data_IF_818676786604
#
_entry.id   IF_818676786604
#
_cell.length_a   1.000
_cell.length_b   1.000
_cell.length_c   1.000
_cell.angle_alpha   90.00
_cell.angle_beta   90.00
_cell.angle_gamma   90.00
#
_symmetry.space_group_name_H-M   'P 1'
#
loop_
_entity.id
_entity.type
_entity.pdbx_description
1 polymer ?
#
# COMPACT_ATOMS: atom_id res chain seq x y z
N UNK A 1 11.90 -35.80 -9.48
CA UNK A 1 13.13 -34.84 -8.94
C UNK A 1 12.55 -33.99 -7.41
N UNK A 2 12.95 -33.93 -6.47
CA UNK A 2 12.96 -33.43 -5.22
C UNK A 2 12.67 -32.03 -5.45
N UNK A 3 11.94 -30.89 -5.06
CA UNK A 3 12.12 -29.66 -5.14
C UNK A 3 13.24 -29.17 -4.44
N UNK A 4 13.58 -28.54 -5.05
CA UNK A 4 15.00 -28.00 -4.82
C UNK A 4 14.54 -26.64 -3.43
N UNK A 5 15.13 -27.01 -2.02
CA UNK A 5 14.75 -26.47 -1.08
C UNK A 5 15.52 -25.54 -1.47
N UNK A 6 15.76 -23.97 -1.86
CA UNK A 6 16.63 -23.04 -2.09
C UNK A 6 16.52 -22.41 -0.43
N UNK A 7 17.78 -22.29 0.27
CA UNK A 7 17.93 -21.99 1.70
C UNK A 7 17.59 -20.53 1.33
N UNK A 8 16.04 -19.89 2.23
CA UNK A 8 15.96 -18.83 2.10
C UNK A 8 16.83 -17.74 2.83
N UNK A 9 17.02 -16.98 2.56
CA UNK A 9 18.42 -16.06 2.50
C UNK A 9 17.87 -15.66 4.34
N UNK A 10 18.90 -15.47 5.18
CA UNK A 10 18.63 -15.15 6.55
C UNK A 10 19.14 -13.91 6.59
N UNK A 11 18.48 -12.88 7.32
CA UNK A 11 18.98 -11.64 7.14
C UNK A 11 19.01 -11.78 8.85
N UNK A 12 20.64 -11.22 9.70
CA UNK A 12 20.93 -11.12 10.81
C UNK A 12 20.18 -9.46 10.95
N UNK A 13 18.70 -8.92 11.81
CA UNK A 13 18.37 -8.01 12.09
C UNK A 13 19.28 -7.59 12.83
N UNK A 14 20.09 -6.02 12.32
CA UNK A 14 21.21 -5.34 13.58
C UNK A 14 20.30 -4.74 14.69
N UNK A 15 20.65 -5.21 15.18
CA UNK A 15 20.74 -4.47 16.82
C UNK A 15 21.53 -3.61 17.38
N UNK A 16 20.65 -2.61 17.44
CA UNK A 16 20.88 -1.02 18.45
C UNK A 16 21.50 -1.17 19.27
N UNK A 17 22.86 -0.40 19.03
CA UNK A 17 23.77 -0.50 20.65
C UNK A 17 23.65 1.05 21.31
N UNK A 18 22.77 1.82 20.99
CA UNK A 18 22.01 2.99 21.36
C UNK A 18 20.89 3.42 20.58
N UNK A 19 20.77 4.85 21.34
CA UNK A 19 19.58 5.53 20.89
C UNK A 19 20.01 5.99 19.41
N UNK A 20 19.04 5.55 18.31
CA UNK A 20 19.35 6.46 16.92
C UNK A 20 19.78 7.83 16.55
N UNK A 21 20.36 8.20 15.64
CA UNK A 21 19.88 10.21 15.90
C UNK A 21 20.62 10.09 13.98
N UNK A 22 19.01 9.94 13.39
CA UNK A 22 19.32 9.78 11.61
C UNK A 22 18.61 10.82 11.11
N UNK A 23 19.25 11.24 10.11
CA UNK A 23 18.12 11.62 8.78
C UNK A 23 17.22 10.13 7.91
N UNK A 24 16.40 10.23 7.57
CA UNK A 24 16.10 8.93 6.64
C UNK A 24 15.10 9.33 5.30
N UNK A 25 15.82 9.45 4.24
CA UNK A 25 15.15 10.04 2.96
C UNK A 25 14.22 8.86 2.31
N UNK A 26 13.11 8.62 2.73
CA UNK A 26 11.87 7.61 2.63
C UNK A 26 11.89 7.84 1.08
N UNK A 27 11.52 6.72 0.06
CA UNK A 27 11.12 7.03 -1.33
C UNK A 27 9.34 7.25 -1.28
N UNK A 28 9.10 7.71 -2.80
CA UNK A 28 7.94 7.98 -2.90
C UNK A 28 6.89 6.56 -2.71
N UNK A 29 5.92 7.49 -2.32
CA UNK A 29 4.47 6.51 -2.41
C UNK A 29 4.39 5.76 -3.08
N UNK A 30 4.15 4.51 -2.50
CA UNK A 30 3.73 3.48 -3.72
C UNK A 30 2.46 3.70 -3.89
N UNK A 31 1.21 3.81 -3.03
CA UNK A 31 -0.36 4.77 -3.54
C UNK A 31 -0.25 5.64 -4.35
N UNK A 32 0.55 6.44 -4.17
CA UNK A 32 0.57 7.92 -4.89
C UNK A 32 1.04 7.66 -6.35
N UNK A 33 1.80 6.56 -6.06
CA UNK A 33 2.33 6.36 -7.94
C UNK A 33 1.48 5.34 -8.48
N UNK A 34 0.89 4.93 -7.89
CA UNK A 34 0.05 3.98 -8.53
C UNK A 34 -0.81 4.55 -9.31
N UNK A 35 -1.98 5.32 -8.24
CA UNK A 35 -3.04 6.31 -8.85
C UNK A 35 -2.29 7.19 -9.97
N UNK A 36 -1.08 7.87 -9.49
CA UNK A 36 -0.50 8.91 -10.43
C UNK A 36 -0.63 8.57 -12.13
N UNK A 37 0.28 6.98 -12.28
CA UNK A 37 0.77 6.55 -13.38
C UNK A 37 -0.89 5.77 -14.08
N UNK A 38 -1.91 5.76 -13.19
CA UNK A 38 -3.11 5.07 -14.13
C UNK A 38 -3.94 6.49 -14.62
N UNK A 39 -4.11 7.34 -13.71
CA UNK A 39 -4.33 8.74 -13.74
C UNK A 39 -4.14 9.51 -15.22
N UNK A 40 -2.32 9.65 -15.18
CA UNK A 40 -1.73 9.83 -16.35
C UNK A 40 -2.13 9.16 -17.72
N UNK A 41 -1.98 7.77 -17.50
CA UNK A 41 -2.51 6.45 -18.21
C UNK A 41 -4.26 7.04 -19.25
N UNK A 42 -4.71 7.51 -18.74
CA UNK A 42 -6.39 8.30 -18.67
C UNK A 42 -6.68 9.65 -19.43
N UNK A 43 -5.22 10.31 -18.99
CA UNK A 43 -5.74 12.21 -19.32
C UNK A 43 -5.40 12.03 -20.58
N UNK A 44 -6.29 13.15 -21.40
CA UNK A 44 -6.07 14.01 -22.22
C UNK A 44 -4.27 14.19 -23.01
N UNK A 45 -3.81 14.91 -21.79
CA UNK A 45 -2.45 15.22 -22.39
C UNK A 45 -1.28 14.48 -21.37
N UNK A 46 -0.29 14.81 -22.01
CA UNK A 46 0.92 14.44 -21.12
C UNK A 46 1.32 15.14 -20.06
N UNK A 47 1.69 14.00 -18.81
CA UNK A 47 2.05 14.51 -17.47
C UNK A 47 3.15 14.20 -16.98
N UNK A 48 4.10 14.61 -16.13
CA UNK A 48 5.33 14.43 -15.18
C UNK A 48 4.71 13.28 -13.90
N UNK A 49 5.10 12.47 -13.57
CA UNK A 49 5.61 11.90 -12.32
C UNK A 49 6.95 12.51 -12.10
N UNK A 50 7.22 13.20 -11.04
CA UNK A 50 8.73 13.37 -10.55
C UNK A 50 8.77 12.62 -8.99
N UNK A 51 9.72 11.96 -8.54
CA UNK A 51 9.86 11.25 -7.16
C UNK A 51 9.11 10.22 -7.38
N UNK A 52 8.81 9.32 -8.94
CA UNK A 52 7.67 8.19 -8.73
C UNK A 52 8.74 7.38 -7.67
N UNK A 53 8.02 5.41 -6.72
CA UNK A 53 8.76 4.60 -6.62
C UNK A 53 9.13 3.93 -7.30
N UNK A 54 10.18 3.78 -7.33
CA UNK A 54 10.67 2.88 -8.40
C UNK A 54 10.93 0.77 -7.48
N UNK A 55 9.81 0.48 -7.18
CA UNK A 55 9.60 -0.89 -6.34
C UNK A 55 9.13 -2.15 -7.38
N UNK A 56 8.99 -2.61 -7.32
CA UNK A 56 8.41 -4.17 -7.34
C UNK A 56 6.82 -3.86 -8.09
N UNK A 57 6.22 -3.29 -7.76
CA UNK A 57 4.87 -3.36 -7.79
C UNK A 57 4.47 -2.02 -8.30
N UNK A 58 5.38 -0.84 -8.37
CA UNK A 58 5.25 0.38 -9.18
C UNK A 58 5.77 -0.04 -11.05
N UNK A 59 6.95 -0.85 -11.03
CA UNK A 59 7.22 -1.15 -11.87
C UNK A 59 6.39 -2.39 -13.35
N UNK A 60 5.52 -3.16 -12.12
CA UNK A 60 4.66 -4.08 -12.62
C UNK A 60 3.81 -3.32 -13.15
N UNK A 61 2.92 -2.03 -12.38
CA UNK A 61 2.21 -1.26 -13.50
C UNK A 61 2.36 -0.38 -14.34
N UNK A 62 3.60 -0.01 -13.93
CA UNK A 62 4.12 0.87 -15.40
C UNK A 62 4.46 0.24 -16.79
N UNK A 63 5.24 -1.63 -16.16
CA UNK A 63 5.06 -2.10 -17.35
C UNK A 63 3.46 -2.58 -17.83
N UNK A 64 2.54 -2.51 -17.45
CA UNK A 64 1.09 -3.44 -17.66
C UNK A 64 0.68 -2.37 -18.33
N UNK A 65 0.72 -0.99 -18.19
CA UNK A 65 0.33 0.27 -19.23
C UNK A 65 0.89 0.48 -20.07
N UNK A 66 2.44 0.00 -19.84
CA UNK A 66 2.84 0.02 -21.57
C UNK A 66 2.61 -0.97 -22.14
N UNK A 67 2.67 -2.25 -22.06
CA UNK A 67 1.94 -3.45 -22.63
C UNK A 67 0.46 -3.07 -22.97
N UNK A 68 -0.24 -2.10 -22.56
CA UNK A 68 -1.31 -1.42 -22.94
C UNK A 68 -1.31 -0.91 -23.96
N UNK A 69 0.13 -0.22 -24.00
CA UNK A 69 0.35 0.77 -25.35
C UNK A 69 0.21 1.88 -24.92
N UNK A 70 0.59 2.49 -23.41
CA UNK A 70 0.89 3.58 -22.83
C UNK A 70 2.39 3.85 -23.06
N UNK A 71 2.63 4.93 -23.38
CA UNK A 71 4.36 5.30 -23.32
C UNK A 71 4.59 6.26 -22.20
N UNK A 72 5.84 5.56 -21.62
CA UNK A 72 6.17 6.03 -20.37
C UNK A 72 7.78 5.95 -20.53
N UNK A 73 8.10 7.31 -20.33
CA UNK A 73 9.79 7.75 -20.63
C UNK A 73 10.04 8.09 -19.10
N UNK A 74 11.16 7.11 -19.26
CA UNK A 74 12.16 7.75 -17.72
C UNK A 74 13.10 8.60 -18.17
N UNK A 75 13.56 9.11 -16.87
CA UNK A 75 14.93 10.03 -17.02
C UNK A 75 15.02 11.33 -15.92
N UNK A 76 15.30 12.81 -16.13
CA UNK A 76 15.42 13.40 -14.99
C UNK A 76 14.19 14.39 -15.72
N UNK A 77 13.19 15.26 -14.43
CA UNK A 77 12.44 15.80 -14.72
C UNK A 77 12.56 16.62 -15.64
N UNK A 78 11.47 17.43 -15.67
CA UNK A 78 11.48 19.01 -16.46
C UNK A 78 11.92 20.14 -16.57
N UNK A 79 12.48 20.42 -15.04
CA UNK A 79 13.43 20.58 -14.50
C UNK A 79 15.05 20.41 -14.30
N UNK A 80 15.70 19.60 -15.54
CA UNK A 80 16.59 18.95 -14.61
C UNK A 80 17.18 18.61 -13.90
N UNK A 81 16.47 17.87 -12.87
CA UNK A 81 16.34 17.94 -11.49
C UNK A 81 15.98 16.01 -11.06
N UNK A 82 16.08 15.34 -10.87
CA UNK A 82 15.84 14.21 -10.16
C UNK A 82 15.21 13.12 -11.16
N UNK A 83 14.86 12.25 -10.19
CA UNK A 83 14.09 11.16 -10.90
C UNK A 83 13.00 11.47 -11.68
N UNK A 84 12.20 11.69 -12.93
CA UNK A 84 11.03 11.63 -13.11
C UNK A 84 10.49 10.56 -14.15
N UNK A 85 9.12 10.11 -14.36
CA UNK A 85 8.40 9.23 -15.41
C UNK A 85 7.69 10.28 -16.21
N UNK A 86 8.19 10.59 -17.55
CA UNK A 86 6.48 11.13 -18.23
C UNK A 86 5.92 9.96 -18.77
N UNK A 87 4.61 10.14 -18.74
CA UNK A 87 3.69 9.62 -19.36
C UNK A 87 2.66 10.28 -20.56
N UNK A 88 2.59 9.41 -21.55
CA UNK A 88 2.37 9.82 -22.90
C UNK A 88 0.90 8.96 -22.71
N UNK A 89 -0.29 9.62 -22.81
CA UNK A 89 -1.59 8.77 -23.03
C UNK A 89 -1.92 8.14 -24.77
N UNK A 90 -1.30 7.43 -25.02
CA UNK A 90 -1.06 7.11 -26.45
C UNK A 90 -2.37 6.42 -26.88
N UNK A 91 -3.28 6.23 -26.34
CA UNK A 91 -4.48 5.24 -26.45
C UNK A 91 -3.98 3.57 -25.30
N UNK A 92 -5.18 2.82 -25.07
CA UNK A 92 -5.55 1.60 -24.43
C UNK A 92 -5.44 0.98 -25.64
N UNK A 93 -4.91 -0.42 -25.65
CA UNK A 93 -5.13 -1.46 -27.00
C UNK A 93 -4.72 -2.71 -26.83
N UNK A 94 -5.31 -4.15 -26.74
CA UNK A 94 -4.70 -5.57 -27.03
C UNK A 94 -4.31 -5.70 -28.24
N UNK A 95 -4.18 -7.07 -28.08
CA UNK A 95 -4.20 -7.99 -27.52
C UNK A 95 -2.76 -7.47 -26.40
N UNK A 96 -2.69 -7.91 -25.20
CA UNK A 96 -1.67 -8.21 -24.15
C UNK A 96 -1.75 -8.70 -23.39
N UNK A 97 -0.92 -8.83 -22.51
CA UNK A 97 -1.10 -9.56 -20.89
C UNK A 97 -0.06 -8.74 -19.63
N UNK A 98 -1.13 -8.56 -18.98
CA UNK A 98 -0.66 -7.95 -17.38
C UNK A 98 0.15 -8.96 -16.58
N UNK A 99 1.29 -9.00 -16.35
CA UNK A 99 1.79 -9.80 -15.01
C UNK A 99 1.62 -8.73 -13.48
N UNK A 100 0.07 -9.35 -12.63
CA UNK A 100 0.22 -8.69 -11.55
C UNK A 100 1.45 -8.88 -10.51
N UNK A 101 1.91 -9.89 -10.48
CA UNK A 101 2.89 -9.90 -9.74
C UNK A 101 2.09 -10.90 -8.60
N UNK A 102 2.08 -9.81 -7.41
CA UNK A 102 1.27 -9.62 -6.33
C UNK A 102 0.54 -8.35 -5.62
N UNK A 103 0.47 -7.87 -6.66
CA UNK A 103 0.51 -5.87 -6.24
C UNK A 103 -1.14 -6.32 -6.48
N UNK A 104 -1.48 -5.70 -5.27
CA UNK A 104 -2.88 -5.43 -4.81
C UNK A 104 -3.51 -4.40 -6.21
N UNK A 105 -2.54 -3.29 -5.88
CA UNK A 105 -3.27 -2.16 -6.92
C UNK A 105 -3.14 -2.49 -8.27
N UNK A 106 -2.40 -3.36 -8.72
CA UNK A 106 -2.32 -3.85 -10.71
C UNK A 106 -3.26 -4.54 -10.64
N UNK A 107 -3.66 -5.55 -9.77
CA UNK A 107 -4.79 -6.43 -10.09
C UNK A 107 -5.94 -5.52 -9.79
N UNK A 108 -6.16 -4.87 -9.31
CA UNK A 108 -7.53 -4.44 -9.16
C UNK A 108 -8.09 -3.02 -10.08
N UNK A 109 -6.58 -1.98 -10.28
CA UNK A 109 -6.50 -1.09 -10.60
C UNK A 109 -6.84 -1.10 -11.97
N UNK A 110 -6.03 -2.42 -13.01
CA UNK A 110 -6.26 -2.40 -14.21
C UNK A 110 -7.65 -2.63 -15.14
N UNK A 111 -8.00 -4.13 -14.22
CA UNK A 111 -9.16 -4.61 -15.04
C UNK A 111 -10.30 -3.47 -15.43
N UNK A 112 -10.84 -2.09 -14.82
CA UNK A 112 -11.62 -1.39 -15.45
C UNK A 112 -10.71 -0.26 -16.54
N UNK A 113 -9.17 -0.12 -16.28
CA UNK A 113 -8.36 0.44 -17.42
C UNK A 113 -8.52 -0.48 -19.10
N UNK A 114 -8.57 -1.49 -18.38
CA UNK A 114 -8.70 -2.74 -19.26
C UNK A 114 -10.53 -2.47 -20.42
N UNK A 115 -11.09 -2.56 -19.59
CA UNK A 115 -11.95 -2.30 -20.33
C UNK A 115 -12.41 -1.14 -21.27
N UNK A 116 -11.54 -0.19 -20.88
CA UNK A 116 -11.32 1.13 -22.15
C UNK A 116 -10.28 0.52 -23.34
N UNK A 117 -9.50 -0.53 -23.45
CA UNK A 117 -8.96 -0.77 -24.13
C UNK A 117 -9.39 -1.34 -25.20
N UNK A 118 -8.42 -1.25 -26.67
CA UNK A 118 -9.08 -2.06 -27.84
C UNK A 118 -8.91 -3.16 -28.07
N UNK A 119 -8.99 -4.49 -27.70
CA UNK A 119 -8.98 -5.50 -28.11
C UNK A 119 -9.19 -6.32 -26.22
N UNK A 120 -8.55 -7.36 -26.17
CA UNK A 120 -8.43 -8.38 -25.30
C UNK A 120 -7.18 -7.89 -24.40
N UNK A 121 -7.07 -7.91 -23.04
CA UNK A 121 -6.01 -7.95 -21.81
C UNK A 121 -6.21 -9.13 -20.81
N UNK A 122 -5.30 -9.82 -21.06
CA UNK A 122 -5.13 -11.11 -20.08
C UNK A 122 -3.96 -10.67 -18.90
N UNK A 123 -4.87 -11.26 -17.65
CA UNK A 123 -4.04 -10.83 -16.49
C UNK A 123 -3.71 -11.95 -15.80
N UNK A 124 -2.44 -11.93 -15.10
CA UNK A 124 -2.37 -13.53 -14.45
C UNK A 124 -0.99 -12.79 -13.15
N UNK A 125 -0.44 -13.83 -12.78
CA UNK A 125 0.68 -13.13 -11.29
C UNK A 125 1.14 -14.44 -10.91
N UNK A 126 1.65 -13.91 -9.50
CA UNK A 126 2.07 -14.94 -8.55
C UNK A 126 1.12 -16.01 -7.77
N UNK A 127 1.72 -17.49 -7.45
CA UNK A 127 0.10 -17.63 -6.68
C UNK A 127 -0.31 -17.03 -5.76
N UNK A 128 0.09 -16.33 -4.77
CA UNK A 128 -0.83 -15.75 -4.36
C UNK A 128 -2.36 -14.73 -4.09
N UNK A 129 -1.44 -14.39 -5.56
CA UNK A 129 -2.88 -12.97 -5.93
C UNK A 129 -4.01 -13.65 -6.66
N UNK A 130 -4.00 -15.83 -6.53
CA UNK A 130 -5.18 -16.30 -7.11
C UNK A 130 -6.09 -16.41 -5.93
N UNK A 131 -5.21 -16.28 -4.85
CA UNK A 131 -6.23 -16.03 -3.25
C UNK A 131 -6.88 -14.94 -2.80
N UNK A 132 -6.55 -13.80 -3.48
CA UNK A 132 -6.68 -12.50 -2.91
C UNK A 132 -8.01 -11.84 -3.97
N UNK A 133 -8.82 -11.49 -2.67
CA UNK A 133 -10.35 -11.39 -3.60
C UNK A 133 -10.27 -10.37 -4.52
N UNK A 134 -10.85 -10.64 -5.85
CA UNK A 134 -10.99 -9.88 -6.82
C UNK A 134 -12.59 -9.63 -7.66
N UNK A 135 -13.07 -10.82 -6.81
CA UNK A 135 -14.84 -10.81 -7.57
C UNK A 135 -15.57 -9.02 -7.34
N UNK A 136 -15.34 -8.28 -6.05
CA UNK A 136 -15.98 -7.34 -6.41
C UNK A 136 -15.52 -6.19 -7.31
N UNK A 137 -14.62 -6.21 -7.90
CA UNK A 137 -14.44 -5.93 -8.88
C UNK A 137 -15.00 -6.00 -10.27
N UNK A 138 -14.70 -7.67 -10.71
CA UNK A 138 -15.17 -8.31 -11.59
C UNK A 138 -16.61 -7.76 -12.08
N UNK A 139 -17.33 -8.31 -10.73
CA UNK A 139 -18.77 -8.26 -10.92
C UNK A 139 -19.37 -7.13 -10.78
N UNK A 140 -18.76 -5.89 -10.63
CA UNK A 140 -18.67 -4.37 -10.94
C UNK A 140 -18.95 -4.08 -12.24
N UNK A 141 -17.30 -4.50 -13.00
CA UNK A 141 -17.60 -4.78 -14.39
C UNK A 141 -18.68 -4.93 -15.16
N UNK A 142 -18.42 -6.49 -15.04
CA UNK A 142 -19.73 -6.86 -16.11
C UNK A 142 -21.15 -6.48 -15.83
N UNK A 143 -21.80 -5.69 -14.23
CA UNK A 143 -22.84 -4.93 -14.36
C UNK A 143 -23.04 -3.56 -15.10
N UNK A 144 -21.42 -2.91 -15.33
CA UNK A 144 -20.96 -1.55 -15.76
C UNK A 144 -20.73 -2.09 -17.43
N UNK A 145 -21.05 -3.36 -18.01
CA UNK A 145 -20.73 -3.57 -19.33
C UNK A 145 -19.77 -3.96 -19.88
N UNK A 146 -19.15 -4.53 -19.10
CA UNK A 146 -17.51 -5.06 -19.60
C UNK A 146 -17.64 -6.87 -19.80
N UNK A 147 -16.99 -7.44 -20.95
CA UNK A 147 -17.01 -8.81 -20.85
C UNK A 147 -15.40 -9.06 -20.32
N UNK A 148 -16.21 -10.03 -19.44
CA UNK A 148 -14.65 -10.71 -18.66
C UNK A 148 -15.08 -12.14 -18.27
N UNK A 149 -13.72 -12.99 -18.86
CA UNK A 149 -13.48 -14.37 -18.64
C UNK A 149 -12.44 -14.43 -17.54
N UNK A 150 -13.03 -15.22 -16.71
CA UNK A 150 -12.32 -15.60 -15.36
C UNK A 150 -12.73 -17.51 -14.90
N UNK A 151 -13.57 -18.11 -16.00
CA UNK A 151 -14.01 -19.31 -15.60
C UNK A 151 -14.69 -19.30 -14.23
N UNK A 152 -15.53 -18.61 -13.78
CA UNK A 152 -16.47 -18.62 -13.03
C UNK A 152 -15.55 -18.32 -11.59
N UNK A 153 -13.93 -18.02 -11.65
CA UNK A 153 -13.63 -18.19 -10.62
C UNK A 153 -13.42 -16.67 -9.47
N UNK A 154 -13.99 -15.39 -10.01
CA UNK A 154 -14.27 -14.28 -9.84
C UNK A 154 -12.90 -13.92 -9.04
N UNK A 155 -11.51 -14.81 -9.67
CA UNK A 155 -9.99 -14.52 -9.65
C UNK A 155 -9.35 -14.78 -10.53
N UNK A 156 -8.14 -14.19 -10.85
CA UNK A 156 -6.85 -14.92 -11.36
C UNK A 156 -7.07 -16.38 -11.54
N UNK A 157 -6.22 -16.48 -13.29
CA UNK A 157 -6.12 -15.60 -14.20
C UNK A 157 -7.59 -15.33 -14.85
N UNK A 158 -7.17 -13.84 -15.58
CA UNK A 158 -8.72 -13.33 -16.39
C UNK A 158 -8.27 -12.84 -17.26
N UNK A 159 -9.25 -12.81 -18.87
CA UNK A 159 -9.18 -11.75 -19.88
C UNK A 159 -10.33 -11.28 -19.80
N UNK A 160 -10.12 -9.34 -19.86
CA UNK A 160 -11.63 -8.42 -20.35
C UNK A 160 -11.01 -8.34 -21.53
N UNK A 161 -12.20 -8.07 -22.25
CA UNK A 161 -12.59 -7.89 -23.36
C UNK A 161 -12.99 -6.49 -23.41
N UNK A 162 -11.79 -5.56 -23.84
CA UNK A 162 -11.72 -4.30 -23.96
C UNK A 162 -12.56 -3.69 -25.36
N UNK A 163 -13.48 -3.04 -25.12
CA UNK A 163 -14.23 -2.40 -26.70
C UNK A 163 -14.37 -1.00 -26.84
N UNK A 164 -12.91 -0.57 -26.40
CA UNK A 164 -12.48 1.04 -26.75
C UNK A 164 -13.47 1.80 -25.69
N UNK A 165 -14.86 1.59 -25.15
CA UNK A 165 -15.46 1.86 -24.29
C UNK A 165 -16.11 1.15 -23.65
N UNK A 166 -16.43 2.15 -22.03
CA UNK A 166 -17.16 1.14 -21.71
C UNK A 166 -18.39 2.06 -20.89
N UNK A 167 -19.82 1.19 -20.87
CA UNK A 167 -21.38 2.81 -20.38
C UNK A 167 -21.09 2.99 -19.16
N UNK A 168 -20.44 2.12 -18.15
CA UNK A 168 -20.67 3.06 -16.76
C UNK A 168 -22.03 3.08 -16.36
N UNK A 169 -22.49 4.01 -15.07
CA UNK A 169 -23.48 4.25 -15.05
C UNK A 169 -23.26 3.70 -13.28
N UNK A 170 -24.43 3.32 -12.35
CA UNK A 170 -24.57 2.69 -10.95
C UNK A 170 -24.18 1.02 -11.05
N UNK A 171 -23.25 0.99 -10.25
CA UNK A 171 -23.47 -0.25 -9.19
C UNK A 171 -22.79 -0.32 -8.00
N UNK A 172 -23.60 -1.34 -7.29
CA UNK A 172 -23.37 -1.78 -5.99
C UNK A 172 -22.05 -2.78 -5.77
N UNK A 173 -21.38 -2.63 -5.12
CA UNK A 173 -19.92 -3.19 -4.52
C UNK A 173 -19.82 -3.09 -3.11
N UNK A 174 -19.74 -4.62 -2.64
CA UNK A 174 -19.05 -5.19 -0.87
C UNK A 174 -17.70 -5.05 -1.73
N UNK A 175 -17.38 -3.93 -0.95
CA UNK A 175 -15.63 -3.58 -0.58
C UNK A 175 -15.29 -3.50 0.78
N UNK A 176 -16.02 -4.87 1.95
CA UNK A 176 -15.56 -4.89 3.13
C UNK A 176 -14.30 -5.24 2.91
N UNK A 177 -13.98 -6.22 1.95
CA UNK A 177 -12.54 -6.82 2.07
C UNK A 177 -11.61 -6.44 1.58
N UNK A 178 -11.48 -5.14 0.66
CA UNK A 178 -10.73 -4.24 0.13
C UNK A 178 -11.34 -2.58 -0.31
N UNK A 179 -10.80 -1.34 0.33
CA UNK A 179 -11.45 -0.38 -0.67
C UNK A 179 -10.84 -0.01 -1.75
N UNK A 180 -9.65 -0.90 -2.44
CA UNK A 180 -9.40 -0.86 -3.42
C UNK A 180 -10.29 -1.08 -5.03
N UNK A 181 -11.44 -1.82 -4.31
CA UNK A 181 -12.56 -2.37 -5.36
C UNK A 181 -13.31 -0.42 -5.35
N UNK A 182 -13.96 0.07 -4.08
CA UNK A 182 -14.09 1.94 -4.91
C UNK A 182 -13.13 2.82 -5.74
N UNK A 183 -12.09 2.15 -5.21
CA UNK A 183 -10.76 3.05 -5.89
C UNK A 183 -10.90 2.77 -7.21
N UNK A 184 -10.88 1.43 -8.11
CA UNK A 184 -10.25 1.24 -8.74
C UNK A 184 -11.43 1.72 -10.03
N UNK A 185 -13.02 1.60 -9.33
CA UNK A 185 -13.43 1.62 -10.72
C UNK A 185 -13.97 3.50 -10.91
N UNK A 186 -13.38 3.97 -9.30
CA UNK A 186 -13.24 6.33 -9.45
C UNK A 186 -12.19 6.11 -10.27
N UNK A 187 -11.38 5.63 -10.56
CA UNK A 187 -10.05 5.79 -11.34
C UNK A 187 -10.37 5.99 -12.34
N UNK A 188 -10.92 5.11 -12.95
CA UNK A 188 -11.85 4.78 -14.72
C UNK A 188 -12.80 5.13 -14.72
N UNK A 189 -13.89 6.06 -13.89
CA UNK A 189 -14.54 6.45 -14.02
C UNK A 189 -15.13 7.62 -14.88
N UNK A 190 -14.06 8.46 -14.52
CA UNK A 190 -14.26 9.62 -15.68
C UNK A 190 -14.33 9.53 -17.05
N UNK A 191 -14.01 8.15 -17.43
CA UNK A 191 -13.73 7.44 -19.22
C UNK A 191 -14.75 6.71 -19.28
N UNK A 192 -15.36 6.47 -18.67
CA UNK A 192 -16.53 5.72 -19.08
C UNK A 192 -18.34 6.92 -19.22
N UNK A 193 -18.87 6.05 -20.53
CA UNK A 193 -19.62 7.42 -21.43
C UNK A 193 -20.79 7.84 -20.25
N UNK A 194 -21.14 7.29 -19.50
CA UNK A 194 -21.97 7.81 -17.93
C UNK A 194 -21.15 8.29 -16.99
N UNK A 195 -19.51 7.90 -17.24
CA UNK A 195 -19.09 8.36 -15.61
C UNK A 195 -19.46 6.59 -14.76
N UNK A 196 -19.32 7.03 -13.01
CA UNK A 196 -19.57 5.65 -12.07
C UNK A 196 -20.83 6.22 -11.27
N UNK A 197 -21.11 5.51 -10.38
CA UNK A 197 -21.78 5.56 -8.90
C UNK A 197 -21.12 4.52 -8.10
N UNK A 198 -20.37 4.75 -7.27
CA UNK A 198 -20.23 3.48 -6.64
C UNK A 198 -21.10 3.16 -5.28
N UNK A 199 -21.88 2.08 -5.14
CA UNK A 199 -22.42 2.10 -3.98
C UNK A 199 -21.94 1.02 -3.19
N UNK A 200 -21.37 1.55 -1.92
CA UNK A 200 -20.96 0.37 -0.89
C UNK A 200 -21.75 -0.47 -0.17
N UNK A 201 -22.20 -1.75 -0.42
CA UNK A 201 -23.11 -2.33 0.44
C UNK A 201 -22.85 -3.49 1.55
N UNK A 202 -21.66 -3.43 1.74
CA UNK A 202 -20.91 -4.62 2.94
C UNK A 202 -20.79 -3.48 4.26
N UNK A 203 -20.86 -4.50 5.57
CA UNK A 203 -21.36 -3.61 6.69
C UNK A 203 -20.13 -2.34 7.18
N UNK A 204 -19.01 -2.81 6.25
CA UNK A 204 -17.63 -2.26 6.96
C UNK A 204 -16.71 -1.77 5.60
N UNK A 205 -16.28 -0.58 5.74
CA UNK A 205 -15.62 -0.27 4.58
C UNK A 205 -13.93 0.12 5.31
N UNK A 206 -12.93 -0.74 5.12
CA UNK A 206 -11.31 -0.48 5.53
C UNK A 206 -10.98 0.91 4.79
N UNK A 207 -10.20 0.93 5.00
CA UNK A 207 -8.63 2.03 4.71
C UNK A 207 -9.41 2.98 3.66
N UNK A 208 -10.59 3.81 4.56
CA UNK A 208 -10.97 5.30 3.82
C UNK A 208 -10.23 6.17 3.36
N UNK A 209 -9.03 6.60 4.29
CA UNK A 209 -7.77 7.74 3.72
C UNK A 209 -7.33 6.60 1.89
N UNK A 210 -7.71 5.63 1.81
CA UNK A 210 -7.28 5.53 0.24
C UNK A 210 -8.19 6.03 -0.85
N UNK A 211 -9.21 5.86 -0.31
CA UNK A 211 -10.55 6.51 -0.92
C UNK A 211 -10.70 7.53 -1.09
N UNK A 212 -10.46 8.38 0.13
CA UNK A 212 -9.69 9.83 -0.25
C UNK A 212 -9.03 10.21 -0.74
N UNK A 213 -7.74 9.49 -1.11
CA UNK A 213 -6.60 9.67 -1.98
C UNK A 213 -6.94 9.62 -3.44
N UNK A 214 -7.63 8.72 -3.67
CA UNK A 214 -8.34 8.57 -5.06
C UNK A 214 -9.00 9.68 -5.45
N UNK A 215 -9.98 9.88 -4.72
CA UNK A 215 -10.76 11.50 -4.55
C UNK A 215 -10.09 13.01 -5.03
N UNK A 216 -9.24 12.77 -3.85
CA UNK A 216 -8.65 14.09 -3.95
C UNK A 216 -7.66 14.18 -5.14
N UNK A 217 -6.86 13.05 -5.64
CA UNK A 217 -6.07 12.64 -6.70
C UNK A 217 -6.95 13.46 -8.44
N UNK A 218 -7.92 12.45 -8.17
CA UNK A 218 -9.16 12.59 -9.52
C UNK A 218 -9.51 13.77 -9.92
N UNK A 219 -9.87 14.46 -8.28
CA UNK A 219 -10.39 16.03 -8.19
C UNK A 219 -9.24 17.11 -8.54
N UNK A 220 -7.82 17.15 -8.64
CA UNK A 220 -6.61 17.58 -8.91
C UNK A 220 -6.22 17.02 -10.33
N UNK A 221 -6.65 16.53 -11.71
CA UNK A 221 -6.89 16.15 -12.49
C UNK A 221 -8.05 16.77 -13.42
N UNK A 222 -8.75 17.53 -12.53
CA UNK A 222 -10.08 18.09 -12.87
C UNK A 222 -11.31 17.10 -12.92
N UNK A 223 -11.36 16.18 -12.35
CA UNK A 223 -12.68 15.17 -12.30
C UNK A 223 -13.29 15.70 -11.41
N UNK A 224 -14.90 15.70 -11.84
CA UNK A 224 -16.12 16.07 -10.82
C UNK A 224 -16.15 14.74 -10.09
N UNK A 225 -16.20 14.66 -8.56
CA UNK A 225 -16.23 13.81 -7.83
C UNK A 225 -17.34 13.92 -6.50
N UNK A 226 -18.43 13.67 -6.19
CA UNK A 226 -19.27 14.13 -5.26
C UNK A 226 -19.05 12.38 -4.70
N UNK A 227 -19.34 12.46 -2.90
CA UNK A 227 -18.65 11.94 -1.94
C UNK A 227 -19.52 12.17 -1.28
N UNK A 228 -19.52 10.75 0.13
CA UNK A 228 -20.63 11.34 1.37
C UNK A 228 -20.09 12.79 2.38
N UNK A 229 -18.52 12.90 2.23
CA UNK A 229 -18.31 13.80 3.10
C UNK A 229 -18.75 14.97 2.63
N UNK A 230 -18.58 15.01 1.10
CA UNK A 230 -19.49 16.47 0.43
C UNK A 230 -20.75 17.11 0.34
N UNK A 231 -21.47 16.01 1.49
CA UNK A 231 -22.97 16.07 1.73
C UNK A 231 -24.18 15.10 0.53
N UNK A 232 -23.11 14.15 -0.21
CA UNK A 232 -23.45 13.16 -0.73
C UNK A 232 -24.15 12.08 0.15
N UNK A 233 -24.39 10.89 -0.26
CA UNK A 233 -25.72 10.22 0.45
C UNK A 233 -24.49 9.08 0.81
N UNK A 234 -25.16 8.00 1.87
CA UNK A 234 -24.00 7.75 2.73
C UNK A 234 -23.30 6.39 2.02
N UNK A 235 -22.27 6.32 2.23
CA UNK A 235 -21.34 5.13 0.98
C UNK A 235 -21.44 4.97 -0.41
N UNK A 236 -21.56 6.46 -0.53
CA UNK A 236 -21.61 6.80 -2.26
C UNK A 236 -20.92 7.38 -2.63
N UNK A 237 -20.26 7.28 -3.88
CA UNK A 237 -19.12 8.15 -4.83
C UNK A 237 -19.88 8.10 -5.93
N UNK A 238 -19.75 9.48 -6.74
CA UNK A 238 -20.21 9.44 -8.03
C UNK A 238 -18.91 10.32 -8.87
N UNK A 239 -18.77 9.79 -9.72
CA UNK A 239 -17.66 10.90 -10.91
C UNK A 239 -18.37 10.66 -12.46
N UNK A 240 -18.41 12.23 -12.00
CA UNK A 240 -18.56 12.65 -13.40
C UNK A 240 -18.00 11.90 -14.42
N UNK A 241 -18.33 11.87 -16.14
CA UNK A 241 -17.82 11.92 -16.75
C UNK A 241 -16.63 13.03 -17.74
N UNK A 242 -15.55 12.91 -18.24
CA UNK A 242 -14.89 13.52 -18.41
C UNK A 242 -13.42 13.62 -18.85
N UNK A 243 -12.89 14.62 -19.26
CA UNK A 243 -11.27 14.57 -19.83
C UNK A 243 -10.76 14.49 -18.83
N UNK A 244 -9.88 13.83 -18.33
CA UNK A 244 -8.71 13.93 -17.16
C UNK A 244 -7.65 14.82 -18.01
N UNK A 245 -6.96 15.78 -16.90
CA UNK A 245 -5.74 16.59 -17.45
C UNK A 245 -4.31 16.24 -17.13
N UNK A 246 -3.07 16.00 -17.82
CA UNK A 246 -1.94 15.95 -17.57
C UNK A 246 -2.26 16.73 -16.81
N UNK A 247 -1.00 16.32 -15.39
CA UNK A 247 -0.25 17.21 -14.80
C UNK A 247 1.07 16.50 -14.20
N UNK A 248 2.02 17.86 -13.48
CA UNK A 248 2.99 17.63 -13.01
C UNK A 248 2.82 17.33 -11.91
N UNK A 249 3.36 15.84 -10.96
CA UNK A 249 2.80 15.67 -9.68
C UNK A 249 4.61 15.16 -9.26
N UNK A 250 4.71 16.13 -7.95
CA UNK A 250 5.87 15.54 -6.75
C UNK A 250 5.09 14.11 -6.01
N UNK A 251 5.34 13.18 -6.23
CA UNK A 251 5.07 11.99 -4.97
C UNK A 251 5.83 12.02 -3.88
N UNK A 252 4.84 12.26 -3.01
CA UNK A 252 5.29 12.42 -1.43
C UNK A 252 5.87 11.08 -1.14
N UNK A 253 6.41 11.73 0.04
CA UNK A 253 7.62 10.42 0.59
C UNK A 253 6.57 8.91 1.28
N UNK A 254 6.71 7.87 1.08
CA UNK A 254 5.61 7.11 1.55
C UNK A 254 5.77 6.89 3.48
N UNK A 255 4.61 7.37 3.82
CA UNK A 255 4.33 7.89 5.35
C UNK A 255 4.40 6.60 6.16
N UNK A 256 3.59 5.37 4.99
CA UNK A 256 3.18 3.95 5.87
C UNK A 256 5.01 2.98 5.64
N UNK A 257 5.96 3.80 4.81
CA UNK A 257 7.10 3.16 4.53
C UNK A 257 8.29 3.28 5.37
N UNK A 258 7.55 5.02 6.33
CA UNK A 258 8.27 5.39 7.37
C UNK A 258 8.09 4.94 8.02
N UNK A 259 7.39 3.82 8.65
CA UNK A 259 7.03 3.70 10.22
C UNK A 259 8.20 2.61 10.92
N UNK A 260 9.13 2.08 10.06
CA UNK A 260 9.70 1.14 10.76
C UNK A 260 11.30 2.32 11.27
N UNK A 261 11.26 3.33 10.80
CA UNK A 261 12.41 4.61 10.85
C UNK A 261 11.93 5.35 11.91
N UNK A 262 10.75 5.53 12.30
CA UNK A 262 10.23 6.58 13.45
C UNK A 262 10.03 5.21 14.69
N UNK A 263 9.65 4.23 14.26
CA UNK A 263 9.54 3.04 15.21
C UNK A 263 11.04 2.71 15.92
N UNK A 264 12.17 2.65 14.93
CA UNK A 264 13.55 2.57 15.72
C UNK A 264 13.67 4.15 16.67
N UNK A 265 13.64 4.87 16.45
CA UNK A 265 13.94 5.86 17.10
C UNK A 265 12.63 5.62 18.71
N UNK A 266 11.49 5.38 18.54
CA UNK A 266 11.12 5.22 19.46
C UNK A 266 11.07 3.79 20.27
N UNK A 267 11.71 2.20 19.81
CA UNK A 267 12.40 1.48 20.33
C UNK A 267 13.99 1.93 21.28
N UNK A 268 14.43 2.76 20.43
CA UNK A 268 15.55 3.21 20.87
C UNK A 268 16.17 4.40 21.93
N UNK A 269 14.91 5.05 22.31
CA UNK A 269 14.63 6.29 22.64
C UNK A 269 15.60 7.20 21.93
N UNK A 270 15.88 7.20 20.81
CA UNK A 270 16.68 8.16 19.31
C UNK A 270 15.66 9.11 19.02
N UNK A 271 16.34 9.71 17.93
CA UNK A 271 15.48 10.51 17.04
C UNK A 271 15.95 10.45 15.52
N UNK A 272 14.54 10.45 14.62
CA UNK A 272 14.71 10.21 13.42
C UNK A 272 13.80 11.40 13.33
N UNK A 273 14.64 11.98 12.02
CA UNK A 273 14.05 13.08 11.02
C UNK A 273 14.13 12.36 9.67
N UNK A 274 12.31 12.37 8.70
CA UNK A 274 12.21 12.26 7.76
C UNK A 274 11.91 13.24 7.02
N UNK A 275 12.14 13.78 5.83
CA UNK A 275 11.98 14.74 5.24
C UNK A 275 10.78 15.15 4.21
N UNK A 276 10.43 16.39 4.05
CA UNK A 276 9.69 16.30 3.13
C UNK A 276 8.19 15.89 3.54
N UNK A 277 8.04 15.75 4.60
CA UNK A 277 7.34 14.83 5.43
C UNK A 277 5.89 16.09 5.01
N UNK A 278 4.45 15.69 4.68
CA UNK A 278 3.62 16.84 3.88
C UNK A 278 2.98 17.23 5.02
N UNK A 279 2.54 18.68 5.01
CA UNK A 279 1.92 19.30 6.42
C UNK A 279 -0.04 18.68 6.25
N UNK A 280 -0.34 18.52 4.68
CA UNK A 280 -1.57 17.67 4.79
C UNK A 280 -0.89 16.77 4.01
N UNK A 281 -1.65 15.78 4.05
CA UNK A 281 -1.75 14.03 3.04
C UNK A 281 -3.14 13.10 3.60
N UNK A 282 -3.43 12.67 2.36
CA UNK A 282 -4.48 11.63 2.83
C UNK A 282 -3.32 10.45 3.03
N UNK A 283 -2.33 9.89 2.96
CA UNK A 283 -1.67 8.94 3.21
C UNK A 283 -1.76 8.20 4.68
N UNK A 284 -2.52 7.43 5.08
CA UNK A 284 -2.99 7.00 6.30
C UNK A 284 -1.71 6.61 7.15
N UNK A 285 -0.58 6.85 6.71
CA UNK A 285 0.58 6.73 7.18
C UNK A 285 1.00 8.35 7.83
N UNK A 286 0.54 8.80 8.21
CA UNK A 286 0.37 10.57 9.06
C UNK A 286 -0.24 9.87 10.13
N UNK A 287 -1.73 8.97 10.39
CA UNK A 287 -1.39 8.28 11.57
C UNK A 287 -0.81 8.09 12.77
N UNK A 288 0.52 7.53 12.21
CA UNK A 288 1.50 7.11 12.84
C UNK A 288 2.35 8.50 13.82
N UNK A 289 1.94 9.55 13.64
CA UNK A 289 2.36 10.70 14.42
C UNK A 289 1.27 11.21 15.91
N UNK A 290 0.49 10.46 16.20
CA UNK A 290 -0.69 10.23 16.86
C UNK A 290 -0.35 9.15 17.50
N UNK A 291 -0.60 7.42 17.28
CA UNK A 291 -0.17 6.43 17.33
C UNK A 291 0.74 5.87 18.01
N UNK A 292 2.26 7.01 17.36
CA UNK A 292 3.53 6.55 18.63
C UNK A 292 3.82 7.62 19.43
N UNK A 293 3.36 8.74 19.06
CA UNK A 293 3.02 9.48 20.41
C UNK A 293 2.23 9.05 21.72
N UNK A 294 1.32 8.67 21.58
CA UNK A 294 0.85 8.10 22.70
C UNK A 294 1.38 6.43 23.14
N UNK A 295 1.87 6.18 22.20
CA UNK A 295 3.29 4.96 22.98
C UNK A 295 4.06 5.66 23.76
N UNK A 296 4.67 6.76 23.33
CA UNK A 296 5.78 6.83 24.31
C UNK A 296 6.61 7.45 23.48
N UNK A 297 6.52 8.12 22.09
CA UNK A 297 7.52 9.41 21.75
C UNK A 297 6.82 10.64 21.64
N UNK A 298 7.22 11.64 20.90
CA UNK A 298 6.64 12.89 20.63
C UNK A 298 7.72 13.26 18.72
N UNK A 299 6.48 14.01 18.06
CA UNK A 299 6.83 14.55 17.00
C UNK A 299 6.65 16.06 16.63
N UNK A 300 7.45 16.33 15.84
CA UNK A 300 7.42 17.61 15.38
C UNK A 300 7.47 18.06 14.02
N UNK A 301 6.34 18.62 13.24
CA UNK A 301 6.53 18.67 12.03
C UNK A 301 7.02 20.13 11.60
N UNK A 302 8.34 19.79 11.13
CA UNK A 302 9.22 21.65 10.62
C UNK A 302 9.18 21.61 8.81
N UNK A 303 9.75 22.74 8.72
CA UNK A 303 9.83 22.76 7.43
C UNK A 303 10.44 22.13 6.49
N UNK A 304 11.20 21.43 7.31
CA UNK A 304 12.53 20.03 6.33
C UNK A 304 11.97 18.70 6.38
N UNK A 305 10.79 18.50 7.65
CA UNK A 305 10.14 17.50 7.71
C UNK A 305 9.66 17.00 9.07
N UNK A 306 9.32 15.80 9.43
CA UNK A 306 8.66 15.10 10.22
C UNK A 306 10.10 15.05 11.50
N UNK A 307 10.28 15.64 12.36
CA UNK A 307 11.28 15.33 13.50
C UNK A 307 10.45 13.83 14.20
N UNK A 308 10.89 13.12 14.72
CA UNK A 308 10.08 11.80 15.78
C UNK A 308 11.21 11.54 16.76
N UNK A 309 10.83 11.59 17.91
CA UNK A 309 11.72 11.65 18.89
C UNK A 309 10.94 10.43 20.17
N UNK A 310 11.62 9.05 20.18
CA UNK A 310 11.03 8.28 21.25
C UNK A 310 12.20 8.94 22.84
N UNK A 311 10.86 8.59 23.75
CA UNK A 311 11.37 8.51 25.21
C UNK A 311 12.59 7.85 25.89
N UNK A 312 12.49 6.39 25.27
CA UNK A 312 13.07 5.64 25.67
C UNK A 312 12.04 4.53 26.83
N UNK A 313 10.95 4.99 26.68
CA UNK A 313 9.89 3.94 27.37
C UNK A 313 8.79 3.92 26.14
N UNK A 314 8.10 2.61 25.94
CA UNK A 314 7.38 2.01 25.23
C UNK A 314 6.13 1.80 26.22
N UNK A 315 4.26 2.36 25.64
CA UNK A 315 3.72 1.96 26.74
C UNK A 315 2.43 1.56 25.58
N UNK A 316 1.68 0.53 25.99
CA UNK A 316 0.81 -0.45 25.57
C UNK A 316 -0.17 0.48 24.63
N UNK A 317 -0.79 0.09 23.89
CA UNK A 317 -2.06 1.17 22.91
C UNK A 317 -3.39 0.61 23.02
N UNK A 318 -4.73 0.71 22.85
CA UNK A 318 -5.95 0.68 22.89
C UNK A 318 -6.39 1.46 21.56
N UNK A 319 -5.89 0.78 19.99
CA UNK A 319 -6.26 1.65 18.99
C UNK A 319 -7.19 0.64 17.79
N UNK A 320 -7.87 1.85 17.35
CA UNK A 320 -8.84 1.22 16.19
C UNK A 320 -8.28 1.45 14.88
N UNK A 321 -7.21 0.29 13.95
CA UNK A 321 -6.47 0.54 12.84
C UNK A 321 -7.37 0.50 11.59
N UNK A 322 -8.91 0.35 11.29
CA UNK A 322 -9.67 -0.05 10.53
C UNK A 322 -9.64 0.73 9.50
N UNK A 323 -9.18 2.04 9.78
CA UNK A 323 -8.50 3.07 8.42
C UNK A 323 -7.04 2.95 8.01
N UNK A 324 -6.43 2.27 8.89
CA UNK A 324 -4.58 2.11 8.58
C UNK A 324 -4.15 0.80 8.91
N UNK A 325 -4.93 -0.32 8.51
CA UNK A 325 -4.46 -1.68 8.91
C UNK A 325 -2.76 -2.31 8.56
N UNK A 326 -2.89 -1.49 7.45
CA UNK A 326 -1.35 -1.44 6.78
C UNK A 326 -0.49 -0.91 7.53
N UNK A 327 -0.50 -0.53 8.53
CA UNK A 327 0.40 0.03 9.60
C UNK A 327 0.62 -0.89 10.90
N UNK A 328 -0.34 -2.20 10.99
CA UNK A 328 -0.63 -3.12 11.86
C UNK A 328 0.74 -3.96 12.38
N UNK A 329 1.60 -4.43 11.58
CA UNK A 329 2.57 -5.43 11.83
C UNK A 329 3.68 -4.74 12.43
N UNK A 330 4.22 -3.18 11.93
CA UNK A 330 5.13 -2.61 12.87
C UNK A 330 4.63 -2.35 14.38
N UNK A 331 3.59 -1.94 14.50
CA UNK A 331 2.74 -1.61 15.45
C UNK A 331 2.80 -2.94 16.49
N UNK A 332 2.57 -3.60 16.30
CA UNK A 332 2.61 -5.11 16.74
C UNK A 332 3.57 -5.17 17.25
N UNK A 333 4.59 -5.18 16.31
CA UNK A 333 6.19 -5.08 16.65
C UNK A 333 6.30 -4.17 17.89
N UNK A 334 6.29 -2.97 17.90
CA UNK A 334 6.53 -1.95 18.99
C UNK A 334 5.88 -2.39 20.34
N UNK A 335 4.68 -2.80 20.37
CA UNK A 335 3.61 -3.22 21.05
C UNK A 335 4.21 -4.62 21.80
N UNK A 336 4.79 -5.57 21.34
CA UNK A 336 5.54 -6.47 21.79
C UNK A 336 6.96 -6.00 22.62
N UNK A 337 7.37 -4.83 22.63
CA UNK A 337 8.23 -4.07 23.50
C UNK A 337 7.89 -3.31 24.54
N UNK A 338 6.43 -3.22 24.74
CA UNK A 338 5.89 -2.41 25.13
C UNK A 338 5.98 -2.76 26.90
N UNK A 339 5.63 -1.51 27.63
CA UNK A 339 5.77 -1.52 29.14
C UNK A 339 4.26 -2.27 29.73
N UNK A 340 3.54 -2.22 29.16
CA UNK A 340 1.95 -2.35 29.23
C UNK A 340 1.13 -3.16 28.17
N UNK A 341 0.18 -3.95 28.04
CA UNK A 341 -0.56 -4.57 26.84
C UNK A 341 -1.16 -4.11 25.91
N UNK A 342 -1.34 -4.04 24.81
CA UNK A 342 -2.01 -3.40 23.73
C UNK A 342 -3.23 -4.19 23.34
N UNK A 343 -4.29 -3.39 22.85
CA UNK A 343 -5.55 -4.21 21.84
C UNK A 343 -5.39 -3.43 20.68
N UNK A 344 -5.36 -4.32 19.46
CA UNK A 344 -5.24 -3.88 18.15
C UNK A 344 -6.49 -3.94 17.58
N UNK A 345 -7.30 -2.98 17.04
CA UNK A 345 -8.95 -3.86 16.60
C UNK A 345 -9.14 -3.37 15.03
N UNK A 346 -9.94 -3.94 14.45
CA UNK A 346 -11.06 -3.35 13.18
C UNK A 346 -10.07 -3.49 12.08
N UNK A 347 -9.48 -5.03 12.07
CA UNK A 347 -8.25 -5.14 11.07
C UNK A 347 -8.54 -6.69 10.45
N UNK A 348 -9.71 -7.32 10.57
CA UNK A 348 -10.18 -8.43 9.68
C UNK A 348 -9.65 -7.97 8.53
N UNK A 349 -9.63 -7.53 7.99
CA UNK A 349 -9.48 -7.66 6.54
C UNK A 349 -8.00 -7.66 6.23
N UNK A 350 -7.40 -7.90 6.80
CA UNK A 350 -5.43 -7.63 6.84
C UNK A 350 -5.86 -9.40 7.06
N UNK A 351 -5.98 -10.71 6.93
CA UNK A 351 -6.78 -11.74 7.26
C UNK A 351 -6.51 -12.27 5.42
N UNK A 352 -7.07 -11.26 4.44
CA UNK A 352 -7.13 -11.34 3.24
C UNK A 352 -6.02 -10.87 1.83
N UNK A 353 -4.43 -10.10 3.19
CA UNK A 353 -3.63 -9.25 2.59
C UNK A 353 -2.59 -10.46 2.00
N UNK A 354 -1.08 -10.02 2.08
CA UNK A 354 -0.30 -10.92 0.94
C UNK A 354 -0.24 -12.00 1.94
N UNK A 355 -0.42 -12.15 3.00
CA UNK A 355 -0.74 -13.30 4.01
C UNK A 355 -1.57 -12.92 5.00
N UNK A 356 -2.27 -13.67 6.25
CA UNK A 356 -2.69 -13.95 7.10
C UNK A 356 -1.94 -13.26 7.89
N UNK A 357 -1.76 -11.85 8.47
CA UNK A 357 -1.13 -10.87 8.45
C UNK A 357 -1.34 -11.00 10.02
N UNK A 358 -2.02 -11.43 11.06
CA UNK A 358 -2.68 -11.71 12.25
C UNK A 358 -1.90 -13.02 12.89
N UNK A 359 -2.41 -13.94 11.64
CA UNK A 359 -1.96 -15.46 12.21
C UNK A 359 -0.25 -14.98 12.12
N UNK A 360 0.33 -14.81 10.93
CA UNK A 360 1.45 -14.61 11.22
C UNK A 360 2.11 -13.55 11.87
N UNK A 361 1.57 -12.99 12.62
CA UNK A 361 2.43 -11.45 13.83
C UNK A 361 1.86 -12.23 15.56
N UNK A 362 1.21 -13.13 15.68
CA UNK A 362 0.82 -14.14 16.58
C UNK A 362 2.02 -15.09 16.70
N UNK A 363 1.73 -15.63 15.40
CA UNK A 363 2.79 -16.78 14.98
C UNK A 363 4.53 -16.51 15.54
N UNK A 364 4.66 -15.29 14.74
CA UNK A 364 6.05 -15.22 15.09
C UNK A 364 6.36 -14.06 15.98
N UNK A 365 6.19 -13.51 16.59
CA UNK A 365 6.40 -12.83 18.18
C UNK A 365 5.91 -14.04 19.07
N UNK A 366 5.23 -15.07 19.13
CA UNK A 366 4.69 -15.56 20.06
C UNK A 366 6.28 -17.00 20.31
N UNK A 367 6.51 -17.13 18.86
CA UNK A 367 7.76 -18.35 18.48
C UNK A 367 8.89 -17.35 19.20
N UNK A 368 9.58 -15.98 19.33
CA UNK A 368 10.06 -15.34 19.89
C UNK A 368 10.43 -15.15 21.45
N UNK A 369 9.01 -15.56 22.28
CA UNK A 369 8.71 -15.90 23.65
C UNK A 369 7.21 -14.41 24.02
N UNK A 370 7.01 -14.23 23.33
CA UNK A 370 5.79 -13.48 23.33
C UNK A 370 4.40 -14.09 23.70
N UNK A 371 3.59 -12.79 23.68
CA UNK A 371 2.36 -13.11 24.67
C UNK A 371 1.28 -12.61 23.75
N UNK A 372 1.45 -12.73 22.37
CA UNK A 372 0.13 -12.75 21.64
C UNK A 372 -1.44 -13.44 21.31
N UNK A 373 -2.51 -13.19 21.34
CA UNK A 373 -3.53 -13.94 20.96
C UNK A 373 -4.32 -12.72 19.96
N UNK A 374 -4.81 -13.95 18.55
CA UNK A 374 -6.02 -13.39 17.95
C UNK A 374 -7.19 -13.02 18.71
N UNK A 375 -7.90 -11.82 17.46
CA UNK A 375 -9.12 -11.84 18.14
C UNK A 375 -9.62 -11.77 16.76
N UNK A 376 -11.50 -12.02 16.73
CA UNK A 376 -12.02 -11.79 15.05
C UNK A 376 -11.58 -10.90 14.78
N UNK A 377 -11.14 -9.48 14.91
CA UNK A 377 -10.65 -8.50 13.99
C UNK A 377 -9.30 -7.35 14.37
N UNK A 378 -8.63 -8.39 15.01
CA UNK A 378 -6.93 -7.65 15.63
C UNK A 378 -6.43 -8.48 16.43
N UNK A 379 -5.63 -8.25 17.47
CA UNK A 379 -4.88 -8.58 18.05
C UNK A 379 -4.46 -8.63 20.17
N UNK A 380 -4.73 -8.94 20.59
CA UNK A 380 -4.43 -8.40 21.99
C UNK A 380 -2.65 -9.34 22.57
N UNK A 381 -1.59 -8.31 22.35
CA UNK A 381 -0.86 -8.56 23.02
C UNK A 381 -0.09 -8.24 24.15
N UNK A 382 0.20 -8.90 25.36
CA UNK A 382 0.99 -9.30 26.70
C UNK A 382 2.42 -8.90 26.35
N UNK A 383 2.98 -8.00 26.61
CA UNK A 383 4.48 -7.83 26.30
C UNK A 383 4.88 -9.17 27.11
N UNK A 384 6.04 -9.41 27.20
CA UNK A 384 6.81 -10.80 27.52
C UNK A 384 8.72 -10.78 26.80
N UNK A 385 9.61 -10.83 28.37
CA UNK A 385 11.09 -11.14 27.45
C UNK A 385 10.71 -11.71 26.33
N UNK A 386 11.43 -11.28 25.17
CA UNK A 386 11.68 -12.01 23.56
C UNK A 386 13.14 -12.22 24.10
N UNK A 387 13.31 -13.03 23.05
CA UNK A 387 14.62 -14.11 22.64
C UNK A 387 14.73 -14.03 21.28
N UNK A 388 15.71 -14.02 20.59
CA UNK A 388 16.40 -14.48 19.25
C UNK A 388 15.94 -15.74 18.96
N UNK A 389 15.73 -15.40 17.48
CA UNK A 389 15.52 -16.62 16.20
C UNK A 389 14.90 -16.48 15.41
N UNK A 390 14.42 -17.39 14.40
CA UNK A 390 13.80 -17.27 13.00
C UNK A 390 12.49 -16.47 12.89
N UNK A 391 12.56 -15.29 12.32
CA UNK A 391 10.94 -14.24 11.97
C UNK A 391 10.55 -14.89 10.56
N UNK A 392 9.77 -15.79 9.99
CA UNK A 392 9.14 -15.47 8.81
C UNK A 392 8.51 -14.47 8.38
N UNK A 393 8.44 -14.60 7.14
CA UNK A 393 8.24 -12.94 6.61
C UNK A 393 6.81 -13.34 5.64
N UNK A 394 6.66 -14.48 5.76
CA UNK A 394 5.44 -15.03 4.47
C UNK A 394 5.51 -14.57 3.12
N UNK A 395 6.80 -13.92 2.42
CA UNK A 395 6.60 -13.01 1.47
C UNK A 395 6.17 -11.57 1.58
N UNK A 396 5.56 -11.42 2.73
CA UNK A 396 5.47 -10.17 3.40
C UNK A 396 6.20 -9.24 3.71
N UNK A 397 6.54 -8.06 2.74
CA UNK A 397 7.53 -6.50 3.28
C UNK A 397 7.34 -6.34 4.28
N UNK A 398 5.78 -6.18 4.85
CA UNK A 398 5.49 -5.68 6.51
C UNK A 398 5.84 -6.33 7.42
N UNK A 399 5.76 -7.75 7.13
CA UNK A 399 6.25 -8.91 8.35
C UNK A 399 7.99 -8.70 8.53
N UNK A 400 8.78 -8.60 7.40
CA UNK A 400 9.97 -8.28 6.79
C UNK A 400 10.47 -7.03 7.85
N UNK A 401 9.54 -5.63 7.79
CA UNK A 401 9.96 -4.17 9.07
C UNK A 401 9.55 -4.86 10.11
N UNK A 402 8.25 -5.73 10.66
CA UNK A 402 8.40 -5.99 11.64
C UNK A 402 9.10 -6.41 12.66
N UNK A 403 9.77 -7.63 11.98
CA UNK A 403 10.96 -8.30 12.41
C UNK A 403 12.35 -7.57 12.93
N UNK A 404 12.29 -6.95 11.87
CA UNK A 404 13.73 -5.75 11.94
C UNK A 404 13.35 -4.68 13.39
N UNK A 405 11.84 -4.02 13.51
CA UNK A 405 12.20 -3.73 14.48
C UNK A 405 11.88 -4.41 16.43
N UNK A 406 11.74 -5.81 15.95
CA UNK A 406 11.99 -5.89 17.14
C UNK A 406 13.25 -6.67 17.32
N UNK A 407 14.14 -6.61 15.99
CA UNK A 407 15.57 -7.12 16.45
C UNK A 407 16.21 -5.98 16.56
N UNK A 408 16.08 -4.61 16.61
CA UNK A 408 16.78 -3.56 17.26
C UNK A 408 16.50 -3.95 18.67
N UNK A 409 15.75 -4.07 19.45
CA UNK A 409 16.05 -4.42 21.48
C UNK A 409 16.20 -6.36 21.53
N UNK A 410 16.14 -6.90 20.41
CA UNK A 410 16.38 -8.36 20.81
C UNK A 410 17.57 -8.66 20.06
N UNK A 411 18.58 -9.13 20.53
CA UNK A 411 20.03 -9.52 19.47
C UNK A 411 19.31 -11.36 19.59
N UNK A 412 19.95 -11.42 18.09
CA UNK A 412 19.72 -12.24 17.74
C UNK A 412 18.88 -13.11 16.35
N UNK A 413 17.97 -11.81 16.32
CA UNK A 413 16.25 -12.16 15.41
C UNK A 413 17.25 -12.06 13.85
N UNK A 414 17.06 -13.15 13.37
CA UNK A 414 17.15 -13.74 11.82
C UNK A 414 15.80 -13.31 10.98
N UNK A 415 16.08 -12.41 10.08
CA UNK A 415 14.73 -12.14 9.29
C UNK A 415 14.88 -13.29 7.89
N UNK A 416 13.66 -13.95 7.88
CA UNK A 416 14.05 -14.92 6.75
C UNK A 416 13.26 -13.99 5.37
N UNK A 417 13.73 -13.77 4.45
CA UNK A 417 14.01 -13.46 2.90
C UNK A 417 13.41 -11.93 3.20
N UNK A 418 14.25 -10.98 3.68
CA UNK A 418 14.21 -9.59 4.04
C UNK A 418 13.89 -8.79 2.65
N UNK A 419 14.30 -9.82 1.32
CA UNK A 419 14.08 -8.94 -0.17
C UNK A 419 13.23 -8.67 -0.18
N UNK A 420 12.07 -9.46 0.82
CA UNK A 420 10.49 -9.33 0.08
C UNK A 420 10.14 -8.09 -0.02
N UNK A 421 11.11 -6.74 0.99
CA UNK A 421 10.63 -5.13 1.03
C UNK A 421 11.17 -4.60 0.08
N UNK A 422 11.48 -5.37 -1.18
CA UNK A 422 11.57 -4.61 -2.72
C UNK A 422 10.69 -4.26 -3.34
N UNK A 423 9.36 -4.81 -2.59
CA UNK A 423 8.12 -4.63 -2.78
C UNK A 423 7.49 -3.34 -2.81
N UNK A 424 8.27 -2.50 -2.14
CA UNK A 424 7.56 -1.34 -1.59
C UNK A 424 8.30 -0.54 -1.22
N UNK A 425 9.70 -0.79 -0.40
CA UNK A 425 10.72 -0.27 -0.10
C UNK A 425 11.85 -1.25 -0.63
N UNK A 426 12.62 -0.67 -1.54
CA UNK A 426 13.74 -1.99 -2.34
C UNK A 426 14.84 -1.56 -1.66
N UNK A 427 15.40 -0.59 -0.99
CA UNK A 427 16.66 -0.17 -0.70
C UNK A 427 16.32 -0.32 1.26
N UNK A 428 15.32 -1.06 2.02
CA UNK A 428 14.91 -1.33 3.13
C UNK A 428 16.60 -1.22 4.17
N UNK A 429 17.13 -2.43 3.49
CA UNK A 429 18.43 -3.06 4.06
C UNK A 429 19.52 -2.47 4.92
N UNK A 430 19.54 -1.11 3.14
CA UNK A 430 20.41 -0.64 3.55
C UNK A 430 20.52 0.80 4.14
N UNK A 431 19.07 1.42 4.21
CA UNK A 431 18.42 2.39 4.75
C UNK A 431 18.15 1.70 6.33
N UNK A 432 18.22 0.74 6.55
CA UNK A 432 18.02 0.24 8.00
C UNK A 432 19.61 0.31 8.83
N UNK A 433 20.78 0.04 8.20
CA UNK A 433 21.52 -0.18 8.41
C UNK A 433 22.69 1.05 9.09
N UNK A 434 22.45 1.86 7.42
CA UNK A 434 22.78 3.36 7.50
C UNK A 434 21.62 3.94 8.52
N UNK A 435 20.78 3.92 9.15
CA UNK A 435 20.18 4.99 9.97
C UNK A 435 20.94 4.24 11.56
N UNK A 436 21.43 3.05 11.75
CA UNK A 436 22.13 2.41 13.18
C UNK A 436 23.49 3.11 12.77
N UNK A 437 24.31 3.54 11.59
CA UNK A 437 25.67 3.85 11.86
C UNK A 437 26.68 2.31 11.54
N UNK A 438 25.84 1.54 10.80
CA UNK A 438 26.64 0.11 10.82
C UNK A 438 27.09 -0.28 9.38
#
# INVERSE_FOLDING_TARGET
>A
MAPNSSSTALWPAPHASGAVDATVHVPGSKSVTNRALVLAALASEPGWLRRPLRSRDTLLMAGALRAMGVEIEEGVGPDGTGEAWRVLPTGLRGPATVDVGNAGTVMRFLPPVAALADGPIRFDGDPRSYERPLNGVIDALRRLGARIDDDGRGALPLTVHGGGALDGGPVSVDASSSSQFVSALLLSGPRFNQGVEVRHTGATLPSMPHIRMTVDMLRAVGAQVDTPESGGEPNVWRVTPGALLGRDLTVEPDLSNAQPFLAAALVTGGKVLIPDWPARTTQPGDRLREIFTEMGGSCELTEYGLVFTGSGAIHGIDVDLGDVGELTPGIAAVAALADSPSTLRGVAHLRLHETDRLAALTKEINELGGDVTETADGLHIRPRPLHGGTFHTYEDHRMATAGAIIGLAVPGVLIENVATTAKTLPDFPELWTGMLGQ
#
